data_IF_952227953263
#
_entry.id   IF_952227953263
#
_cell.length_a   1.000
_cell.length_b   1.000
_cell.length_c   1.000
_cell.angle_alpha   90.00
_cell.angle_beta   90.00
_cell.angle_gamma   90.00
#
_symmetry.space_group_name_H-M   'P 1'
#
loop_
_entity.id
_entity.type
_entity.pdbx_description
1 polymer ?
#
# COMPACT_ATOMS: atom_id res chain seq x y z
N UNK A 1 13.09 24.37 -18.14
CA UNK A 1 12.98 23.13 -17.24
C UNK A 1 11.51 22.84 -17.99
N UNK A 2 11.48 21.35 -19.02
CA UNK A 2 10.26 21.09 -19.25
C UNK A 2 9.64 20.12 -18.12
N UNK A 3 8.71 20.91 -17.96
CA UNK A 3 7.61 19.42 -17.37
C UNK A 3 6.53 18.80 -18.19
N UNK A 4 7.17 17.86 -17.87
CA UNK A 4 6.68 16.40 -18.55
C UNK A 4 5.29 16.06 -17.32
N UNK A 5 4.16 16.40 -17.51
CA UNK A 5 2.75 16.03 -17.18
C UNK A 5 2.82 14.18 -18.18
N UNK A 6 2.62 13.37 -17.12
CA UNK A 6 2.51 12.01 -17.34
C UNK A 6 1.13 11.77 -17.28
N UNK A 7 0.00 11.63 -17.65
CA UNK A 7 -1.28 10.67 -17.86
C UNK A 7 -0.93 9.60 -16.82
N UNK A 8 -1.61 9.15 -15.57
CA UNK A 8 -1.32 8.04 -14.96
C UNK A 8 -2.79 7.13 -15.16
N UNK A 9 -2.91 6.05 -15.27
CA UNK A 9 -3.97 5.37 -15.24
C UNK A 9 -4.34 4.78 -14.53
N UNK A 10 -5.36 5.01 -13.51
CA UNK A 10 -6.30 4.76 -12.00
C UNK A 10 -5.70 2.80 -12.32
N UNK A 11 -5.74 2.12 -11.32
CA UNK A 11 -5.61 0.36 -11.17
C UNK A 11 -6.69 -0.08 -11.57
N UNK A 12 -7.75 0.64 -10.71
CA UNK A 12 -9.29 -0.03 -10.85
C UNK A 12 -9.88 1.26 -10.78
N UNK A 13 -11.23 1.43 -11.60
CA UNK A 13 -11.75 2.45 -11.57
C UNK A 13 -12.01 3.17 -10.41
N UNK A 14 -12.12 4.88 -10.65
CA UNK A 14 -12.02 5.68 -9.62
C UNK A 14 -13.79 5.59 -9.18
N UNK A 15 -14.88 5.64 -7.85
CA UNK A 15 -15.45 4.99 -7.69
C UNK A 15 -15.39 6.87 -6.51
N UNK A 16 -16.93 7.04 -6.31
CA UNK A 16 -17.23 7.78 -4.82
C UNK A 16 -16.49 7.79 -4.05
N UNK A 17 -16.68 6.20 -3.29
CA UNK A 17 -15.49 5.81 -2.02
C UNK A 17 -14.01 5.90 -2.00
N UNK A 18 -13.48 6.05 -3.34
CA UNK A 18 -12.34 6.63 -3.44
C UNK A 18 -12.10 8.01 -3.62
N UNK A 19 -12.83 8.68 -3.37
CA UNK A 19 -12.92 10.16 -3.87
C UNK A 19 -13.13 11.39 -2.49
N UNK A 20 -12.12 12.29 -2.17
CA UNK A 20 -12.11 13.42 -1.30
C UNK A 20 -12.20 14.55 -2.23
N UNK A 21 -12.70 15.67 -1.16
CA UNK A 21 -12.48 16.79 -1.83
C UNK A 21 -11.34 17.64 -0.82
N UNK A 22 -10.36 18.10 -1.32
CA UNK A 22 -9.52 19.04 0.13
C UNK A 22 -9.39 20.82 -0.36
N UNK A 23 -9.39 21.69 0.05
CA UNK A 23 -9.33 22.90 -0.14
C UNK A 23 -7.67 23.14 -0.47
N UNK A 24 -7.80 23.67 -1.71
CA UNK A 24 -6.15 23.82 -2.28
C UNK A 24 -5.95 25.41 -2.59
N UNK A 25 -5.69 26.22 -1.61
CA UNK A 25 -6.14 27.85 -1.99
C UNK A 25 -7.47 28.63 -2.05
N UNK A 26 -8.85 28.01 -1.42
CA UNK A 26 -9.59 28.39 -1.69
C UNK A 26 -10.22 27.75 -3.14
N UNK A 27 -9.72 26.80 -3.74
CA UNK A 27 -10.42 25.92 -4.30
C UNK A 27 -10.40 24.68 -4.23
N UNK A 28 -11.61 23.79 -4.31
CA UNK A 28 -12.03 22.19 -4.05
C UNK A 28 -11.09 21.94 -5.30
N UNK A 29 -10.42 20.61 -4.32
CA UNK A 29 -9.51 19.72 -5.39
C UNK A 29 -10.16 18.86 -4.90
N UNK A 30 -10.42 17.77 -6.25
CA UNK A 30 -11.16 15.96 -6.03
C UNK A 30 -9.90 15.50 -6.22
N UNK A 31 -9.37 14.68 -4.95
CA UNK A 31 -8.07 13.98 -4.43
C UNK A 31 -8.86 12.37 -4.16
N UNK A 32 -7.81 11.31 -4.45
CA UNK A 32 -8.21 10.22 -3.76
C UNK A 32 -8.37 9.79 -2.17
N UNK A 33 -8.89 8.85 -1.42
CA UNK A 33 -8.76 8.69 -0.27
C UNK A 33 -7.65 8.25 0.54
N UNK A 34 -7.13 8.44 1.48
CA UNK A 34 -5.52 8.13 1.80
C UNK A 34 -5.52 6.35 1.44
N UNK A 35 -6.65 5.72 1.61
CA UNK A 35 -6.87 4.10 1.23
C UNK A 35 -6.68 3.75 0.19
N UNK A 36 -7.11 4.59 -0.74
CA UNK A 36 -7.49 4.29 -2.13
C UNK A 36 -5.98 4.72 -2.65
N UNK A 37 -5.29 5.25 -2.46
CA UNK A 37 -3.83 6.13 -2.60
C UNK A 37 -2.78 4.83 -2.20
N UNK A 38 -2.95 4.56 -1.09
CA UNK A 38 -2.68 3.51 -0.31
C UNK A 38 -2.51 2.02 -1.09
N UNK A 39 -3.77 1.03 -1.64
CA UNK A 39 -4.00 0.27 -2.18
C UNK A 39 -3.12 0.54 -4.16
N UNK A 40 -3.71 1.64 -4.52
CA UNK A 40 -2.47 2.27 -5.69
C UNK A 40 -1.05 2.21 -5.79
N UNK A 41 -0.65 2.48 -4.55
CA UNK A 41 0.84 2.60 -4.43
C UNK A 41 1.51 1.07 -4.22
N UNK A 42 0.98 0.57 -3.41
CA UNK A 42 1.40 -0.89 -3.38
C UNK A 42 1.09 -1.97 -4.56
N UNK A 43 0.45 -1.59 -5.61
CA UNK A 43 0.42 -1.90 -6.83
C UNK A 43 1.05 -1.73 -7.65
N UNK A 44 1.77 -0.38 -7.57
CA UNK A 44 2.31 0.69 -8.55
C UNK A 44 3.45 1.74 -7.50
N UNK A 45 4.12 0.63 -7.13
CA UNK A 45 5.15 1.53 -6.29
C UNK A 45 5.84 2.55 -6.88
N UNK A 46 6.37 2.36 -7.99
CA UNK A 46 6.98 3.11 -8.98
C UNK A 46 6.22 4.73 -8.82
N UNK A 47 5.03 4.87 -8.49
CA UNK A 47 4.55 6.11 -8.83
C UNK A 47 4.73 6.86 -7.01
N UNK A 48 5.23 6.49 -6.23
CA UNK A 48 6.23 6.53 -4.70
C UNK A 48 7.45 6.92 -4.96
N UNK A 49 8.07 6.50 -6.17
CA UNK A 49 9.65 6.82 -6.16
C UNK A 49 10.55 5.63 -5.60
N UNK A 50 9.33 4.26 -5.40
CA UNK A 50 9.85 3.01 -5.26
C UNK A 50 9.55 2.49 -4.12
N UNK A 51 9.86 1.23 -3.41
CA UNK A 51 9.53 0.36 -2.54
C UNK A 51 9.78 1.34 -1.07
N UNK A 52 10.96 1.79 -1.10
CA UNK A 52 11.88 2.29 -0.08
C UNK A 52 10.65 3.45 0.59
N UNK A 53 10.91 4.60 -0.31
CA UNK A 53 9.84 5.64 -0.56
C UNK A 53 8.59 5.37 0.07
N UNK A 54 7.91 4.53 -0.46
CA UNK A 54 6.75 4.03 -0.43
C UNK A 54 6.22 4.07 1.01
N UNK A 55 7.53 3.05 1.87
CA UNK A 55 7.13 2.74 3.10
C UNK A 55 7.84 3.50 3.81
N UNK A 56 8.75 4.93 3.89
CA UNK A 56 8.80 5.84 4.43
C UNK A 56 7.97 7.06 4.24
N UNK A 57 7.51 7.10 3.27
CA UNK A 57 5.81 7.93 3.17
C UNK A 57 4.70 7.35 3.78
N UNK A 58 4.47 5.75 3.86
CA UNK A 58 4.04 5.60 5.19
C UNK A 58 4.10 5.65 6.33
N UNK A 59 4.87 5.49 7.03
CA UNK A 59 5.49 6.23 8.04
C UNK A 59 4.40 7.62 8.80
N UNK A 60 4.20 8.32 7.81
CA UNK A 60 3.22 9.37 8.50
C UNK A 60 2.13 9.55 8.59
N UNK A 61 1.42 7.74 8.11
CA UNK A 61 -0.13 7.49 8.10
C UNK A 61 -0.04 7.09 9.82
N UNK A 62 -1.17 8.47 10.37
CA UNK A 62 -1.40 8.07 12.05
C UNK A 62 -2.95 7.03 12.16
N UNK A 63 -4.01 7.12 11.25
CA UNK A 63 -5.13 6.17 10.97
C UNK A 63 -5.39 6.57 9.26
N UNK A 64 -5.76 5.00 9.48
CA UNK A 64 -6.53 4.65 8.18
C UNK A 64 -7.86 3.72 8.44
N UNK A 65 -8.98 3.70 7.28
CA UNK A 65 -10.22 2.58 7.43
C UNK A 65 -9.54 1.34 6.89
N UNK A 66 -8.94 0.80 7.65
CA UNK A 66 -8.59 -0.44 7.34
C UNK A 66 -10.07 -1.80 6.36
N UNK A 67 -10.67 -1.27 6.51
CA UNK A 67 -11.87 -1.84 5.82
C UNK A 67 -12.48 -1.51 4.13
N UNK A 68 -12.10 0.17 4.03
CA UNK A 68 -12.11 0.63 2.75
C UNK A 68 -10.54 0.43 2.28
N UNK A 69 -9.13 0.17 3.00
CA UNK A 69 -8.03 -0.82 2.03
C UNK A 69 -8.15 -1.84 1.53
N UNK A 70 -8.98 -2.60 2.21
CA UNK A 70 -9.55 -4.11 1.90
C UNK A 70 -10.32 -4.15 0.86
N UNK A 71 -11.11 -2.80 0.74
CA UNK A 71 -11.90 -3.14 -0.76
C UNK A 71 -11.20 -2.55 -1.61
N UNK A 72 -10.12 -1.49 -1.58
CA UNK A 72 -9.35 -0.80 -2.97
C UNK A 72 -8.65 -2.01 -2.88
N UNK A 73 -8.02 -2.80 -2.57
CA UNK A 73 -7.09 -4.03 -2.56
C UNK A 73 -7.95 -5.24 -3.51
N UNK A 74 -8.62 -5.24 -3.10
CA UNK A 74 -9.49 -6.33 -3.72
C UNK A 74 -9.98 -5.24 -5.33
N UNK A 75 -10.23 -4.54 -5.01
CA UNK A 75 -10.66 -3.93 -6.43
C UNK A 75 -9.38 -4.02 -7.95
N UNK A 76 -8.15 -3.80 -6.95
CA UNK A 76 -7.25 -3.94 -7.54
C UNK A 76 -6.80 -5.27 -8.31
N UNK A 77 -7.30 -6.05 -7.62
CA UNK A 77 -7.36 -7.66 -8.20
C UNK A 77 -5.70 -8.35 -8.09
N UNK A 78 -4.58 -7.64 -7.96
CA UNK A 78 -3.16 -8.16 -7.25
C UNK A 78 -3.28 -8.57 -6.24
N UNK A 79 -2.94 -9.66 -5.92
CA UNK A 79 -2.65 -10.39 -4.83
C UNK A 79 -1.41 -10.19 -3.98
N UNK A 80 -0.34 -9.88 -5.25
CA UNK A 80 1.25 -9.62 -4.62
C UNK A 80 1.15 -8.41 -3.82
N UNK A 81 0.42 -7.27 -4.48
CA UNK A 81 0.46 -5.84 -3.85
C UNK A 81 -0.58 -6.02 -2.42
N UNK A 82 -1.71 -7.00 -2.61
CA UNK A 82 -2.31 -7.38 -1.12
C UNK A 82 -1.94 -7.96 -0.32
N UNK A 83 -0.30 -8.63 -0.86
CA UNK A 83 0.05 -9.69 0.07
C UNK A 83 1.01 -8.25 1.06
N UNK A 84 1.69 -7.64 0.24
CA UNK A 84 3.21 -6.98 0.93
C UNK A 84 1.98 -5.91 1.66
N UNK A 85 0.66 -5.13 1.12
CA UNK A 85 0.16 -4.02 1.88
C UNK A 85 -0.73 -4.61 3.32
N UNK A 86 -0.72 -6.10 3.43
CA UNK A 86 -1.55 -6.84 4.20
C UNK A 86 -0.49 -7.07 5.39
N UNK A 87 1.01 -7.50 4.69
CA UNK A 87 2.05 -7.10 5.78
C UNK A 87 3.04 -6.05 6.54
N UNK A 88 2.51 -4.81 5.60
CA UNK A 88 2.80 -3.53 6.01
C UNK A 88 2.01 -3.29 6.82
N UNK A 89 0.18 -3.46 7.23
CA UNK A 89 -0.58 -3.37 7.99
C UNK A 89 -1.04 -3.72 8.99
N UNK A 90 -0.37 -4.96 9.06
CA UNK A 90 -0.02 -5.63 10.32
C UNK A 90 1.10 -5.59 11.12
N UNK A 91 2.19 -5.02 10.83
CA UNK A 91 3.44 -4.55 11.37
C UNK A 91 2.68 -3.37 12.38
N UNK A 92 1.85 -2.60 11.67
CA UNK A 92 1.07 -1.42 11.89
C UNK A 92 0.01 -1.57 12.98
N UNK A 93 -0.47 -3.04 12.86
CA UNK A 93 -1.99 -2.96 13.44
C UNK A 93 -2.13 -2.46 15.24
N UNK A 94 -1.12 -2.13 16.20
CA UNK A 94 -1.45 -1.78 16.72
C UNK A 94 -1.42 -0.36 17.19
N UNK A 95 -0.24 0.34 16.43
CA UNK A 95 -0.17 1.99 16.10
C UNK A 95 -1.70 2.77 15.62
N UNK A 96 -2.12 1.74 14.20
CA UNK A 96 -2.89 2.26 13.34
C UNK A 96 -4.51 1.84 14.07
N UNK A 97 -4.84 1.17 14.82
CA UNK A 97 -5.84 0.26 15.53
C UNK A 97 -6.50 -0.60 14.42
N UNK A 98 -6.01 -1.44 14.25
CA UNK A 98 -6.53 -2.30 12.75
C UNK A 98 -7.17 -3.20 13.35
N UNK A 99 -8.58 -3.70 12.78
CA UNK A 99 -9.34 -4.82 13.80
C UNK A 99 -8.94 -5.66 12.82
N UNK A 100 -8.77 -7.05 13.65
CA UNK A 100 -8.12 -8.31 13.36
C UNK A 100 -9.25 -8.79 11.90
N UNK A 101 -10.61 -8.53 11.75
CA UNK A 101 -11.00 -8.97 10.77
C UNK A 101 -10.91 -8.12 9.32
N UNK A 102 -10.56 -6.62 9.68
CA UNK A 102 -9.87 -6.37 7.87
C UNK A 102 -8.40 -6.81 7.98
N UNK A 103 -7.51 -7.17 8.96
CA UNK A 103 -6.47 -8.16 8.26
C UNK A 103 -6.76 -9.85 7.57
N UNK A 104 -7.91 -9.91 8.55
CA UNK A 104 -8.14 -11.24 7.65
C UNK A 104 -8.79 -11.79 6.43
N UNK A 105 -9.30 -10.35 6.04
CA UNK A 105 -9.88 -9.67 5.09
C UNK A 105 -8.79 -9.71 3.72
N UNK A 106 -7.80 -8.80 4.35
CA UNK A 106 -6.77 -8.40 2.90
C UNK A 106 -6.18 -9.48 2.78
N UNK A 107 -5.71 -10.77 4.33
CA UNK A 107 -4.98 -12.03 4.25
C UNK A 107 -5.56 -13.07 2.99
N UNK A 108 -6.98 -13.23 2.70
CA UNK A 108 -7.54 -13.80 1.88
C UNK A 108 -7.61 -13.26 0.55
N UNK A 109 -7.13 -11.99 0.33
CA UNK A 109 -6.48 -11.72 -1.21
C UNK A 109 -4.96 -11.94 -1.62
N UNK A 110 -4.29 -12.19 -0.20
CA UNK A 110 -2.86 -12.44 -0.86
C UNK A 110 -2.62 -13.72 -1.28
N UNK A 111 -1.28 -14.10 -2.01
CA UNK A 111 -1.00 -14.76 -2.90
C UNK A 111 -1.38 -16.33 -2.57
N UNK A 112 -1.74 -17.51 -3.51
CA UNK A 112 -1.68 -18.55 -2.63
C UNK A 112 -0.19 -19.44 -2.42
N UNK A 113 1.01 -18.72 -3.33
CA UNK A 113 2.03 -19.12 -3.24
C UNK A 113 3.14 -18.17 -3.16
N UNK A 114 4.26 -18.23 -2.31
CA UNK A 114 5.39 -17.07 -2.54
C UNK A 114 5.44 -16.17 -3.97
N UNK A 115 5.72 -15.13 -3.94
CA UNK A 115 6.04 -14.20 -5.00
C UNK A 115 6.89 -12.74 -3.99
N UNK A 116 7.72 -12.62 -5.14
CA UNK A 116 8.62 -11.49 -5.06
C UNK A 116 7.26 -9.93 -5.07
N UNK A 117 7.49 -9.26 -4.67
CA UNK A 117 6.62 -7.63 -4.37
C UNK A 117 7.46 -6.76 -4.26
N UNK A 118 7.12 -5.44 -4.70
CA UNK A 118 7.63 -4.43 -4.34
C UNK A 118 9.28 -4.35 -5.25
N UNK A 119 9.53 -4.43 -6.33
CA UNK A 119 10.58 -5.35 -7.11
C UNK A 119 11.69 -5.47 -6.58
N UNK A 120 11.32 -6.63 -5.23
CA UNK A 120 12.20 -8.12 -4.58
C UNK A 120 13.03 -8.21 -5.88
N UNK A 121 14.05 -8.93 -5.91
CA UNK A 121 14.83 -9.94 -6.46
C UNK A 121 15.13 -11.08 -6.19
N UNK A 122 15.50 -12.31 -6.95
CA UNK A 122 16.05 -13.51 -5.95
C UNK A 122 17.67 -13.51 -5.62
N UNK A 123 17.71 -13.61 -4.15
CA UNK A 123 18.67 -13.38 -2.86
C UNK A 123 19.01 -12.10 -2.35
N UNK A 124 18.35 -11.04 -2.67
CA UNK A 124 17.68 -9.70 -2.05
C UNK A 124 16.88 -9.20 -1.29
N UNK A 125 16.09 -10.44 -0.78
CA UNK A 125 14.53 -10.29 -0.46
C UNK A 125 14.50 -11.00 1.21
N UNK A 126 13.50 -10.58 1.67
CA UNK A 126 12.83 -11.16 2.98
C UNK A 126 11.54 -11.88 2.64
N UNK A 127 11.33 -12.98 3.32
CA UNK A 127 10.03 -13.23 3.15
C UNK A 127 8.92 -12.75 4.67
N UNK A 128 8.34 -12.22 3.99
CA UNK A 128 6.88 -12.01 4.94
C UNK A 128 5.92 -12.99 5.07
N UNK A 129 6.84 -13.83 6.21
CA UNK A 129 5.89 -15.05 6.67
C UNK A 129 4.40 -14.28 7.10
N UNK A 130 3.42 -15.86 6.41
CA UNK A 130 1.93 -15.35 6.75
C UNK A 130 1.32 -14.64 5.64
N UNK A 131 2.27 -14.19 4.56
CA UNK A 131 1.60 -13.10 3.65
C UNK A 131 2.15 -13.52 1.95
N UNK A 132 3.23 -14.68 2.29
CA UNK A 132 3.15 -15.29 0.93
C UNK A 132 4.10 -14.41 0.26
N UNK A 133 4.85 -13.59 0.01
CA UNK A 133 5.36 -11.98 -0.21
C UNK A 133 6.90 -12.32 0.23
N UNK A 134 7.99 -11.86 -0.92
CA UNK A 134 9.24 -11.64 -0.89
C UNK A 134 9.34 -10.32 -1.06
N UNK A 135 9.98 -9.40 -0.05
CA UNK A 135 10.13 -7.88 0.19
C UNK A 135 11.28 -7.58 0.07
N UNK A 136 11.57 -6.59 -0.60
CA UNK A 136 13.23 -5.96 -0.73
C UNK A 136 13.74 -6.23 1.09
N UNK A 137 14.83 -6.20 0.96
CA UNK A 137 15.87 -6.42 2.33
C UNK A 137 15.67 -4.88 3.39
N UNK A 138 15.89 -3.61 2.57
CA UNK A 138 15.87 -2.65 2.78
C UNK A 138 13.97 -2.54 4.04
N UNK A 139 12.99 -2.74 3.00
CA UNK A 139 11.77 -2.73 3.07
C UNK A 139 10.87 -3.60 4.49
N UNK A 140 11.77 -4.47 4.28
CA UNK A 140 11.60 -5.56 5.35
C UNK A 140 12.16 -5.54 6.64
N UNK A 141 13.09 -4.93 6.53
CA UNK A 141 14.15 -4.82 7.58
C UNK A 141 14.09 -3.26 8.23
N UNK A 142 13.02 -2.20 7.60
CA UNK A 142 13.25 -0.75 8.30
C UNK A 142 12.12 -0.43 8.95
N UNK A 143 12.22 -1.72 10.06
CA UNK A 143 11.55 -1.02 11.69
C UNK A 143 12.23 -2.24 12.32
N UNK A 144 13.47 -2.55 12.34
CA UNK A 144 14.24 -3.31 13.47
C UNK A 144 15.19 -2.57 13.91
N UNK A 145 14.90 -1.24 13.72
CA UNK A 145 15.39 -0.63 15.03
C UNK A 145 15.18 -0.89 16.37
N UNK A 146 16.00 -1.80 17.05
CA UNK A 146 15.79 -2.03 18.12
C UNK A 146 16.11 -0.87 19.30
N UNK A 147 14.60 -0.32 20.79
CA UNK A 147 14.90 0.09 21.43
C UNK A 147 14.33 -0.65 22.24
#
# INVERSE_FOLDING_TARGET
ADFTCRFVRPTAPIGPDSRTTIDRLGQPVAVTTLERTIADLFDRPDLAGGAEELINSLDFVVSLDAGALARHLAANGNATAAGAAGWWLERRQKTLHVPGNALKAIHTLAPRQTRYALGARAGEGRAAAGWNVVLPAVVADAGFEGT
#
